data_IF_284497159618
#
_entry.id   IF_284497159618
#
_cell.length_a   1.000
_cell.length_b   1.000
_cell.length_c   1.000
_cell.angle_alpha   90.00
_cell.angle_beta   90.00
_cell.angle_gamma   90.00
#
_symmetry.space_group_name_H-M   'P 1'
#
loop_
_entity.id
_entity.type
_entity.pdbx_description
1 polymer ?
#
# COMPACT_ATOMS: atom_id res chain seq x y z
N UNK A 1 59.60 0.70 -17.57
CA UNK A 1 58.64 0.47 -17.96
C UNK A 1 57.62 -0.07 -16.53
N UNK A 2 56.43 1.03 -16.59
CA UNK A 2 55.61 1.01 -15.75
C UNK A 2 54.34 0.07 -16.43
N UNK A 3 53.76 -0.65 -15.85
CA UNK A 3 51.88 -0.95 -15.41
C UNK A 3 51.40 -0.44 -14.71
N UNK A 4 50.81 0.52 -14.68
CA UNK A 4 49.44 0.80 -13.98
C UNK A 4 48.71 0.11 -13.89
N UNK A 5 47.68 0.12 -12.89
CA UNK A 5 46.25 -0.55 -12.64
C UNK A 5 45.02 -0.56 -14.40
N UNK A 6 44.61 -1.83 -13.98
CA UNK A 6 43.08 -1.83 -15.07
C UNK A 6 42.14 -2.43 -13.63
N UNK A 7 41.31 -1.61 -13.01
CA UNK A 7 40.39 -1.43 -12.41
C UNK A 7 39.04 -2.06 -12.94
N UNK A 8 38.74 -2.94 -12.44
CA UNK A 8 37.19 -3.19 -13.11
C UNK A 8 36.19 -2.16 -13.01
N UNK A 9 35.97 -1.54 -14.04
CA UNK A 9 35.04 -0.65 -14.09
C UNK A 9 33.43 -1.39 -13.93
N UNK A 10 32.51 -1.27 -12.86
CA UNK A 10 31.49 -1.85 -13.09
C UNK A 10 30.90 -1.15 -14.30
N UNK A 11 30.28 -1.61 -14.93
CA UNK A 11 29.22 -0.67 -15.65
C UNK A 11 28.00 -0.29 -14.97
N UNK A 12 28.37 1.29 -15.20
CA UNK A 12 26.89 2.11 -14.90
C UNK A 12 25.97 1.64 -15.91
N UNK A 13 24.98 0.69 -15.16
CA UNK A 13 23.44 0.49 -15.96
C UNK A 13 23.20 1.93 -16.31
N UNK A 14 22.91 2.34 -17.19
CA UNK A 14 22.01 3.66 -17.35
C UNK A 14 20.77 3.34 -16.64
N UNK A 15 20.19 4.46 -15.67
CA UNK A 15 19.26 4.51 -15.46
C UNK A 15 18.81 3.90 -13.99
N UNK A 16 19.46 2.88 -13.49
CA UNK A 16 19.35 2.25 -12.06
C UNK A 16 20.23 3.15 -10.69
N UNK A 17 19.48 3.68 -10.06
CA UNK A 17 20.30 4.20 -8.84
C UNK A 17 20.22 3.41 -7.41
N UNK A 18 20.95 2.76 -7.15
CA UNK A 18 20.94 2.08 -5.97
C UNK A 18 20.69 2.92 -4.92
N UNK A 19 19.85 2.00 -3.60
CA UNK A 19 19.46 2.75 -2.67
C UNK A 19 20.88 2.85 -1.66
N UNK A 20 20.94 3.53 -0.69
CA UNK A 20 22.44 3.29 -0.38
C UNK A 20 22.08 4.10 1.37
N UNK A 21 22.80 2.91 2.24
CA UNK A 21 21.99 3.51 3.58
C UNK A 21 20.77 3.70 3.74
N UNK A 22 19.77 3.22 3.36
CA UNK A 22 18.20 3.73 3.74
C UNK A 22 17.98 5.02 2.90
N UNK A 23 18.90 5.89 2.81
CA UNK A 23 19.18 7.00 2.61
C UNK A 23 18.17 7.57 1.61
N UNK A 24 16.73 7.94 1.22
CA UNK A 24 15.75 8.22 0.61
C UNK A 24 16.04 9.12 -0.52
N UNK A 25 16.54 10.28 -0.16
CA UNK A 25 16.68 12.07 -0.56
C UNK A 25 17.98 11.59 -1.48
N UNK A 26 18.55 11.06 -1.18
CA UNK A 26 20.02 10.87 -1.91
C UNK A 26 19.34 10.10 -3.25
N UNK A 27 18.83 9.03 -2.65
CA UNK A 27 18.63 8.18 -3.73
C UNK A 27 17.77 8.59 -4.59
N UNK A 28 16.33 9.43 -4.56
CA UNK A 28 15.83 10.26 -5.16
C UNK A 28 16.38 12.18 -6.09
N UNK A 29 17.79 12.07 -5.42
CA UNK A 29 18.21 13.59 -5.99
C UNK A 29 19.72 12.68 -6.98
N UNK A 30 19.90 11.66 -7.12
CA UNK A 30 21.00 10.75 -7.46
C UNK A 30 19.69 9.93 -9.30
N UNK A 31 18.56 9.61 -9.00
CA UNK A 31 18.20 9.79 -9.67
C UNK A 31 17.64 10.83 -10.55
N UNK A 32 16.99 11.73 -10.13
CA UNK A 32 16.53 13.41 -11.07
C UNK A 32 17.56 13.87 -11.64
N UNK A 33 19.28 13.79 -11.41
CA UNK A 33 20.19 13.88 -12.40
C UNK A 33 20.84 13.04 -13.21
N UNK A 34 20.14 12.23 -13.34
CA UNK A 34 20.17 10.90 -14.24
C UNK A 34 18.66 11.14 -15.20
N UNK A 35 18.12 12.26 -14.72
CA UNK A 35 16.48 12.25 -15.32
C UNK A 35 15.55 11.02 -15.95
N UNK A 36 15.67 10.35 -14.33
CA UNK A 36 15.19 9.46 -13.93
C UNK A 36 15.71 7.92 -14.16
N UNK A 37 14.58 6.86 -13.82
CA UNK A 37 15.06 5.67 -13.97
C UNK A 37 14.55 4.66 -13.04
N UNK A 38 14.99 3.97 -12.77
CA UNK A 38 14.67 3.07 -11.49
C UNK A 38 15.49 3.11 -9.82
N UNK A 39 14.85 3.36 -8.91
CA UNK A 39 15.89 2.71 -7.81
C UNK A 39 15.61 1.65 -7.40
N UNK A 40 16.97 0.96 -7.26
CA UNK A 40 16.83 -0.22 -7.10
C UNK A 40 16.92 -0.54 -5.23
N UNK A 41 16.64 -1.16 -4.39
CA UNK A 41 16.16 -1.61 -2.91
C UNK A 41 17.10 -3.24 -3.22
N UNK A 42 18.47 -2.81 -2.60
CA UNK A 42 19.40 -4.55 -2.64
C UNK A 42 18.62 -4.92 -1.09
N UNK A 43 18.75 -6.57 -1.46
CA UNK A 43 18.51 -7.53 -0.60
C UNK A 43 19.05 -7.36 0.60
N UNK A 44 18.32 -7.60 1.50
CA UNK A 44 18.77 -7.25 2.95
C UNK A 44 17.45 -6.12 3.72
N UNK A 45 17.83 -6.07 5.20
CA UNK A 45 16.87 -5.01 6.12
C UNK A 45 18.09 -4.17 6.21
N UNK A 46 17.15 -2.68 5.68
CA UNK A 46 18.10 -1.40 5.54
C UNK A 46 17.21 -0.78 6.79
N UNK A 47 18.26 -0.16 7.47
CA UNK A 47 17.62 1.30 8.60
C UNK A 47 17.25 2.13 7.68
N UNK A 48 16.08 2.45 7.81
CA UNK A 48 15.73 3.69 7.11
C UNK A 48 15.12 5.19 8.32
N UNK A 49 15.86 6.16 8.35
CA UNK A 49 15.18 7.34 8.80
C UNK A 49 13.30 7.88 8.33
N UNK A 50 12.91 7.85 8.99
CA UNK A 50 11.36 8.65 8.61
C UNK A 50 11.94 9.19 7.42
N UNK A 51 10.82 9.10 6.64
CA UNK A 51 11.21 10.48 5.21
C UNK A 51 9.86 10.42 4.50
N UNK A 52 9.71 11.94 4.13
CA UNK A 52 8.84 12.54 3.08
C UNK A 52 9.53 13.18 1.45
N UNK A 53 8.92 12.04 0.57
CA UNK A 53 9.30 12.73 -0.85
C UNK A 53 8.65 13.62 -1.52
N UNK A 54 9.01 14.52 -1.72
CA UNK A 54 8.18 15.64 -2.38
C UNK A 54 9.03 15.54 -3.89
N UNK A 55 7.85 15.25 -4.99
CA UNK A 55 8.57 15.18 -6.34
C UNK A 55 8.14 16.29 -7.09
N UNK A 56 7.48 17.40 -6.24
CA UNK A 56 7.38 18.51 -6.56
C UNK A 56 9.24 19.27 -6.77
N UNK A 57 10.33 18.59 -5.86
CA UNK A 57 11.44 19.41 -5.79
C UNK A 57 12.37 18.23 -6.90
N UNK A 58 11.80 17.48 -7.64
CA UNK A 58 13.05 16.82 -8.80
C UNK A 58 12.21 17.49 -10.19
N UNK A 59 12.81 18.38 -10.81
CA UNK A 59 12.52 18.82 -12.12
C UNK A 59 12.45 17.39 -13.44
N UNK A 60 13.24 16.72 -13.12
CA UNK A 60 13.18 15.44 -14.29
C UNK A 60 12.63 13.92 -13.68
N UNK A 61 12.30 14.21 -12.40
CA UNK A 61 11.44 13.02 -12.16
C UNK A 61 10.11 13.12 -11.99
N UNK A 62 9.67 12.97 -12.86
CA UNK A 62 7.99 12.98 -13.55
C UNK A 62 7.32 11.47 -13.22
N UNK A 63 6.91 10.76 -14.64
CA UNK A 63 6.17 9.39 -15.23
C UNK A 63 7.55 8.82 -15.46
N UNK A 64 8.49 9.15 -15.09
CA UNK A 64 10.06 8.02 -15.46
C UNK A 64 10.79 7.84 -14.45
N UNK A 65 10.11 6.92 -13.40
CA UNK A 65 10.68 6.69 -12.25
C UNK A 65 9.79 5.03 -11.61
N UNK A 66 10.74 4.46 -11.09
CA UNK A 66 10.09 3.29 -10.55
C UNK A 66 10.92 2.79 -9.32
N UNK A 67 10.48 2.34 -8.08
CA UNK A 67 11.25 1.58 -7.26
C UNK A 67 10.83 -0.44 -7.29
N UNK A 68 11.97 -1.44 -7.48
CA UNK A 68 11.82 -2.11 -7.44
C UNK A 68 12.69 -2.58 -6.29
N UNK A 69 12.68 -3.65 -5.23
CA UNK A 69 13.40 -4.82 -4.67
C UNK A 69 13.49 -6.03 -5.00
N UNK A 70 14.06 -7.14 -4.63
CA UNK A 70 14.47 -8.56 -4.62
C UNK A 70 13.51 -9.30 -4.80
N UNK A 71 12.66 -8.75 -3.85
CA UNK A 71 11.17 -9.79 -2.99
C UNK A 71 10.28 -8.91 -2.04
N UNK A 72 9.37 -8.95 -1.28
CA UNK A 72 9.08 -8.10 0.16
C UNK A 72 9.54 -8.21 1.00
N UNK A 73 9.71 -9.85 1.46
CA UNK A 73 10.63 -10.42 2.50
C UNK A 73 11.97 -10.07 2.32
N UNK A 74 12.56 -9.79 1.29
CA UNK A 74 13.89 -10.09 0.86
C UNK A 74 14.90 -8.02 0.94
N UNK A 75 14.21 -7.57 0.13
CA UNK A 75 14.25 -6.34 0.48
C UNK A 75 13.61 -5.31 1.10
N UNK A 76 13.97 -5.20 2.45
CA UNK A 76 13.15 -4.53 3.60
C UNK A 76 13.87 -3.12 4.16
N UNK A 77 12.80 -2.28 4.45
CA UNK A 77 12.63 -1.11 4.88
C UNK A 77 12.86 -0.81 6.23
N UNK A 78 13.56 -0.93 7.23
CA UNK A 78 12.88 -0.78 8.60
C UNK A 78 13.25 1.22 8.78
N UNK A 79 12.30 1.77 9.15
CA UNK A 79 11.80 2.92 9.64
C UNK A 79 11.44 3.13 11.16
N UNK A 80 11.91 2.01 12.00
CA UNK A 80 12.28 2.23 13.37
C UNK A 80 10.47 2.40 14.04
N UNK A 81 11.26 3.14 15.49
CA UNK A 81 10.05 3.28 16.39
C UNK A 81 9.72 4.90 16.49
N UNK A 82 8.43 5.08 16.61
CA UNK A 82 8.21 7.40 16.97
C UNK A 82 7.07 7.64 15.89
N UNK A 83 6.69 8.51 16.69
CA UNK A 83 5.75 9.35 16.03
C UNK A 83 5.88 9.62 14.58
N UNK A 84 4.81 9.72 14.15
CA UNK A 84 4.35 10.09 12.45
C UNK A 84 4.52 9.10 11.61
N UNK A 85 5.08 9.62 10.05
CA UNK A 85 4.86 8.30 9.00
C UNK A 85 6.53 7.62 9.07
N UNK A 86 6.49 6.77 8.33
CA UNK A 86 7.60 6.19 7.86
C UNK A 86 8.27 6.39 6.64
N UNK A 87 7.17 5.96 5.45
CA UNK A 87 7.35 6.61 4.18
C UNK A 87 6.55 7.27 3.47
N UNK A 88 6.78 8.55 3.01
CA UNK A 88 5.83 9.29 2.43
C UNK A 88 6.84 9.63 0.43
N UNK A 89 5.61 8.92 -0.59
CA UNK A 89 5.51 9.85 -1.47
C UNK A 89 4.33 10.86 -1.86
N UNK A 90 4.66 11.77 -2.21
CA UNK A 90 3.64 12.76 -2.64
C UNK A 90 4.13 14.17 -3.60
N UNK A 91 3.50 14.91 -3.87
CA UNK A 91 3.45 16.01 -4.94
C UNK A 91 3.03 17.35 -4.66
N UNK A 92 3.78 18.22 -3.74
CA UNK A 92 3.10 19.37 -3.21
C UNK A 92 2.80 20.24 -4.01
N UNK A 93 2.83 20.50 -5.08
CA UNK A 93 2.00 20.83 -6.44
C UNK A 93 1.24 20.64 -6.94
N UNK A 94 0.18 19.66 -6.76
CA UNK A 94 -0.58 18.52 -7.10
C UNK A 94 -0.66 17.99 -8.81
N UNK A 95 0.66 17.44 -8.92
CA UNK A 95 0.79 16.53 -10.16
C UNK A 95 -0.07 15.72 -10.50
N UNK A 96 0.10 15.16 -11.11
CA UNK A 96 -0.54 13.42 -12.06
C UNK A 96 0.58 13.37 -12.44
N UNK A 97 0.90 11.30 -11.43
CA UNK A 97 1.52 10.84 -12.40
C UNK A 97 1.20 9.27 -12.90
N UNK A 98 2.19 9.26 -13.40
CA UNK A 98 1.41 7.97 -14.90
C UNK A 98 2.97 6.73 -14.69
N UNK A 99 2.26 5.87 -14.61
CA UNK A 99 3.02 4.54 -14.92
C UNK A 99 3.84 4.16 -13.86
N UNK A 100 3.76 4.59 -12.67
CA UNK A 100 4.98 4.58 -11.74
C UNK A 100 5.01 3.31 -11.31
N UNK A 101 5.95 2.45 -10.50
CA UNK A 101 6.02 0.67 -10.51
C UNK A 101 6.78 1.01 -8.99
N UNK A 102 6.30 0.24 -7.78
CA UNK A 102 6.68 -0.01 -6.34
C UNK A 102 6.67 -1.10 -6.49
N UNK A 103 7.54 -2.27 -6.37
CA UNK A 103 7.54 -3.64 -6.57
C UNK A 103 9.03 -4.52 -5.84
N UNK A 104 8.56 -5.03 -5.12
CA UNK A 104 9.48 -6.28 -4.25
C UNK A 104 9.95 -5.67 -3.16
N UNK A 105 9.33 -4.57 -2.83
CA UNK A 105 9.77 -4.20 -1.12
C UNK A 105 9.21 -4.46 -0.17
N UNK A 106 9.49 -4.37 1.16
CA UNK A 106 8.92 -4.46 2.75
C UNK A 106 9.03 -3.34 3.17
N UNK A 107 7.82 -2.35 3.79
CA UNK A 107 8.23 -1.18 4.51
C UNK A 107 7.63 -1.94 6.04
N UNK A 108 8.92 -2.08 6.98
CA UNK A 108 8.75 -2.37 8.20
C UNK A 108 8.82 -1.35 9.50
N UNK A 109 8.12 -1.17 10.58
CA UNK A 109 8.63 -0.37 11.61
C UNK A 109 7.48 -0.06 12.83
N UNK A 110 7.35 0.10 13.53
CA UNK A 110 6.77 0.54 14.70
C UNK A 110 6.35 2.31 14.98
N UNK A 111 5.69 2.96 13.39
CA UNK A 111 5.42 4.07 13.51
C UNK A 111 3.91 4.25 14.34
N UNK A 112 3.34 5.80 14.71
CA UNK A 112 2.44 6.11 15.05
C UNK A 112 1.52 6.63 14.16
N UNK A 113 2.00 6.74 12.96
CA UNK A 113 1.67 7.56 11.59
C UNK A 113 1.22 6.35 10.58
N UNK A 114 1.41 6.61 9.15
CA UNK A 114 1.45 5.99 8.25
C UNK A 114 3.01 5.39 7.64
N UNK A 115 2.99 3.89 8.02
CA UNK A 115 4.16 3.19 7.99
C UNK A 115 4.93 3.90 6.14
N UNK A 116 3.53 3.65 5.22
CA UNK A 116 4.06 3.66 3.72
C UNK A 116 2.70 4.94 2.94
N UNK A 117 2.72 5.62 2.78
CA UNK A 117 2.04 7.12 1.95
C UNK A 117 2.19 6.65 0.73
N UNK A 118 1.28 6.60 0.14
CA UNK A 118 1.18 7.18 -1.44
C UNK A 118 0.36 8.66 -1.74
N UNK A 119 0.77 9.87 -2.14
CA UNK A 119 -0.40 10.62 -2.29
C UNK A 119 -0.66 11.33 -0.78
N UNK A 120 -0.80 12.80 -1.54
CA UNK A 120 -1.56 14.21 -0.39
C UNK A 120 -2.23 13.21 0.67
N UNK A 121 -2.79 13.72 1.71
CA UNK A 121 -4.19 13.59 2.36
C UNK A 121 -5.26 14.75 2.07
N UNK A 122 -5.10 15.89 1.46
CA UNK A 122 -5.78 16.66 0.54
C UNK A 122 -6.22 15.85 -0.94
N UNK A 123 -5.84 14.78 -1.15
CA UNK A 123 -5.79 14.23 -2.58
C UNK A 123 -5.35 14.79 -4.07
N UNK A 124 -4.56 15.85 -3.59
CA UNK A 124 -4.21 17.26 -5.08
C UNK A 124 -3.36 16.61 -5.72
N UNK A 125 -2.63 15.39 -5.80
CA UNK A 125 -1.70 14.37 -6.25
C UNK A 125 -1.86 13.41 -6.88
N UNK A 126 -2.07 12.82 -8.10
CA UNK A 126 -2.97 11.69 -8.73
C UNK A 126 -2.15 10.45 -9.27
N UNK A 127 -2.20 9.28 -8.57
CA UNK A 127 -1.46 8.45 -9.44
C UNK A 127 -2.04 7.32 -10.33
N UNK A 128 -1.88 7.63 -11.13
CA UNK A 128 -2.79 6.75 -12.57
C UNK A 128 -1.73 5.68 -13.04
N UNK A 129 -2.43 4.80 -12.91
CA UNK A 129 -2.06 3.39 -14.27
C UNK A 129 -0.70 2.69 -13.87
N UNK A 130 -0.46 2.74 -12.27
CA UNK A 130 0.60 2.38 -11.63
C UNK A 130 0.56 0.85 -11.40
N UNK A 131 1.97 0.01 -11.03
CA UNK A 131 2.08 -0.79 -10.48
C UNK A 131 2.52 -0.98 -9.11
N UNK A 132 1.74 -1.65 -8.45
CA UNK A 132 1.74 -1.90 -6.63
C UNK A 132 2.17 -2.86 -6.03
N UNK A 133 3.38 -3.91 -5.96
CA UNK A 133 3.67 -4.94 -5.87
C UNK A 133 4.68 -4.81 -4.14
N UNK A 134 4.27 -4.60 -3.19
CA UNK A 134 4.82 -4.38 -1.97
C UNK A 134 3.55 -4.26 -0.44
N UNK A 135 4.64 -5.08 0.55
CA UNK A 135 4.76 -5.16 1.66
C UNK A 135 4.68 -4.70 2.92
N UNK A 136 4.08 -4.26 3.89
CA UNK A 136 3.69 -3.16 4.88
C UNK A 136 3.67 -4.08 6.13
N UNK A 137 4.53 -3.90 7.53
CA UNK A 137 4.19 -4.50 8.90
C UNK A 137 4.79 -3.55 9.78
N UNK A 138 3.54 -2.75 10.28
CA UNK A 138 3.61 -1.53 11.29
C UNK A 138 3.50 -2.27 12.36
N UNK A 139 4.28 -2.11 13.78
CA UNK A 139 4.46 -3.17 14.84
C UNK A 139 3.65 -2.02 15.42
N UNK A 140 3.44 -0.89 15.63
CA UNK A 140 2.94 0.86 16.34
C UNK A 140 1.60 0.08 17.12
N UNK A 141 0.91 -0.11 17.84
CA UNK A 141 -0.30 0.04 18.51
C UNK A 141 -1.32 1.25 18.59
N UNK A 142 -0.60 2.26 17.99
CA UNK A 142 -1.18 3.94 18.23
C UNK A 142 -0.75 4.12 16.63
N UNK A 143 -0.34 3.09 15.71
CA UNK A 143 -0.21 3.68 14.24
C UNK A 143 -1.69 3.77 13.71
N UNK A 144 -1.74 4.82 12.56
CA UNK A 144 -2.96 5.13 12.20
C UNK A 144 -3.12 3.96 10.82
N UNK A 145 -2.16 3.84 9.77
CA UNK A 145 -1.79 2.75 8.99
C UNK A 145 -0.57 2.06 8.99
N UNK A 146 -1.11 0.66 8.12
CA UNK A 146 0.40 0.22 7.58
C UNK A 146 0.64 0.95 6.28
N UNK A 147 -0.59 0.70 4.90
CA UNK A 147 -0.61 1.48 4.03
C UNK A 147 -1.70 2.25 4.01
N UNK A 148 -1.32 3.48 3.25
CA UNK A 148 -2.58 4.94 2.92
C UNK A 148 -2.12 4.72 1.68
N UNK A 149 -3.33 4.62 0.64
CA UNK A 149 -3.33 4.66 -1.00
C UNK A 149 -4.34 6.49 -1.14
N UNK A 150 -4.14 6.87 -1.39
CA UNK A 150 -4.35 8.72 -1.05
C UNK A 150 -5.51 8.50 -2.42
N UNK A 151 -4.95 9.12 -3.87
CA UNK A 151 -5.52 9.37 -4.76
C UNK A 151 -5.00 8.41 -6.01
N UNK A 152 -5.35 7.44 -6.30
CA UNK A 152 -4.82 5.94 -6.83
C UNK A 152 -5.52 5.85 -8.14
N UNK A 153 -5.53 5.90 -9.24
CA UNK A 153 -6.65 5.29 -10.65
C UNK A 153 -6.10 4.43 -11.11
N UNK A 154 -6.79 3.41 -11.49
CA UNK A 154 -6.63 2.46 -12.72
C UNK A 154 -5.43 1.52 -12.26
N UNK A 155 -4.95 1.17 -11.05
CA UNK A 155 -3.78 0.72 -10.74
C UNK A 155 -4.26 -0.82 -10.45
N UNK A 156 -3.07 -1.40 -10.76
CA UNK A 156 -2.84 -2.95 -9.89
C UNK A 156 -1.89 -2.92 -8.92
N UNK A 157 -2.70 -3.37 -7.69
CA UNK A 157 -2.08 -3.60 -6.83
C UNK A 157 -2.04 -5.31 -5.96
N UNK A 158 -1.37 -5.67 -5.59
CA UNK A 158 -1.05 -6.71 -4.51
C UNK A 158 0.09 -6.48 -3.42
N UNK A 159 -0.98 -6.61 -2.53
CA UNK A 159 -0.35 -6.12 -0.96
C UNK A 159 -0.42 -6.90 0.02
N UNK A 160 1.02 -7.35 1.20
CA UNK A 160 0.16 -8.06 2.30
C UNK A 160 0.83 -6.83 3.59
N UNK A 161 -0.33 -6.51 3.98
CA UNK A 161 -0.30 -5.17 4.87
C UNK A 161 -0.56 -5.62 6.35
N UNK A 162 0.22 -5.77 6.89
CA UNK A 162 -0.03 -5.61 8.57
C UNK A 162 0.53 -4.61 9.43
N UNK A 163 -0.74 -4.37 10.20
CA UNK A 163 -0.50 -3.73 11.57
C UNK A 163 -0.92 -4.14 12.79
N UNK A 164 -0.25 -3.71 14.33
CA UNK A 164 -0.63 -3.66 15.48
C UNK A 164 -2.10 -3.30 15.79
N UNK A 165 -2.34 -1.93 15.14
CA UNK A 165 -3.04 -0.74 15.52
C UNK A 165 -3.36 -0.03 14.55
N UNK A 166 -4.34 0.83 14.37
CA UNK A 166 -5.57 1.47 13.39
C UNK A 166 -5.94 0.67 11.96
N UNK A 167 -5.30 0.70 10.47
CA UNK A 167 -5.61 0.07 9.55
C UNK A 167 -4.76 -0.17 8.86
N UNK A 168 -4.78 -1.72 8.40
CA UNK A 168 -3.97 -2.37 7.56
C UNK A 168 -3.58 -1.97 6.37
N UNK A 169 -4.23 -1.54 5.42
CA UNK A 169 -4.58 -0.94 4.17
C UNK A 169 -5.69 -0.39 3.88
N UNK A 170 -5.62 1.28 3.73
CA UNK A 170 -6.43 2.11 3.92
C UNK A 170 -6.58 2.99 2.39
N UNK A 171 -7.78 3.00 1.82
CA UNK A 171 -7.94 3.44 0.33
C UNK A 171 -8.52 4.54 0.27
N UNK A 172 -8.33 6.05 0.33
CA UNK A 172 -8.97 6.90 0.60
C UNK A 172 -9.83 7.78 -0.74
N UNK A 173 -9.14 7.37 -2.13
CA UNK A 173 -9.61 7.70 -3.50
C UNK A 173 -9.05 6.94 -4.50
N UNK A 174 -9.17 5.55 -4.22
CA UNK A 174 -8.30 4.48 -5.04
C UNK A 174 -9.72 3.98 -5.88
N UNK A 175 -9.52 3.98 -7.45
CA UNK A 175 -10.34 4.10 -8.07
C UNK A 175 -10.13 3.17 -9.71
N UNK A 176 -10.95 2.62 -10.04
CA UNK A 176 -10.84 1.23 -11.61
C UNK A 176 -9.93 0.69 -11.25
N UNK A 177 -9.17 0.08 -10.05
CA UNK A 177 -8.10 -0.66 -9.65
C UNK A 177 -8.56 -1.92 -9.14
N UNK A 178 -7.39 -2.80 -9.47
CA UNK A 178 -7.34 -4.27 -9.06
C UNK A 178 -6.58 -4.44 -8.00
N UNK A 179 -7.22 -5.16 -6.82
CA UNK A 179 -6.41 -5.52 -5.22
C UNK A 179 -6.57 -7.07 -5.48
N UNK A 180 -5.31 -7.17 -5.07
CA UNK A 180 -5.07 -8.95 -4.21
C UNK A 180 -4.11 -8.57 -3.19
N UNK A 181 -4.00 -9.88 -2.21
CA UNK A 181 -3.50 -10.13 -1.34
C UNK A 181 -3.97 -10.37 0.18
N UNK A 182 -3.42 -9.44 1.01
CA UNK A 182 -3.66 -9.84 2.65
C UNK A 182 -3.53 -8.77 3.38
N UNK A 183 -4.63 -8.32 4.36
CA UNK A 183 -4.70 -7.95 5.61
C UNK A 183 -4.95 -8.13 6.68
N UNK A 184 -4.35 -7.42 7.99
CA UNK A 184 -4.30 -7.84 9.25
C UNK A 184 -4.33 -6.63 9.87
N UNK A 185 -5.17 -6.18 10.84
CA UNK A 185 -4.68 -5.74 11.85
C UNK A 185 -5.36 -5.65 13.51
N UNK A 186 -4.17 -5.84 14.35
CA UNK A 186 -4.65 -7.61 15.30
C UNK A 186 -5.34 -5.97 16.21
N UNK A 187 -5.69 -4.85 16.17
CA UNK A 187 -6.65 -3.81 17.21
C UNK A 187 -7.36 -3.00 16.74
N UNK A 188 -7.28 -2.99 15.43
CA UNK A 188 -7.90 -2.30 14.25
C UNK A 188 -9.05 -3.04 13.31
N UNK A 189 -9.04 -1.78 12.24
CA UNK A 189 -9.67 -2.81 10.94
C UNK A 189 -8.50 -3.27 9.71
N UNK A 190 -8.57 -4.27 9.16
CA UNK A 190 -8.23 -5.14 7.79
C UNK A 190 -8.31 -4.14 6.75
N UNK A 191 -9.09 -3.38 6.14
CA UNK A 191 -9.11 -2.74 5.14
C UNK A 191 -10.34 -1.68 5.09
N UNK A 192 -10.36 -0.51 4.95
CA UNK A 192 -10.81 0.74 4.64
C UNK A 192 -10.95 1.01 3.43
N UNK A 193 -12.16 1.28 2.50
CA UNK A 193 -12.16 2.05 1.83
C UNK A 193 -12.95 3.35 2.40
N UNK A 194 -12.80 4.10 1.85
CA UNK A 194 -13.22 5.48 2.46
C UNK A 194 -13.15 6.67 1.60
N UNK A 195 -13.98 8.13 0.91
CA UNK A 195 -13.73 8.88 0.44
C UNK A 195 -13.96 8.49 -1.34
N UNK A 196 -13.09 8.65 -2.05
CA UNK A 196 -13.94 8.23 -3.35
C UNK A 196 -13.21 7.03 -4.24
N UNK A 197 -13.42 5.78 -3.10
CA UNK A 197 -13.09 3.92 -3.45
C UNK A 197 -14.20 4.05 -4.67
N UNK A 198 -14.27 3.99 -5.51
CA UNK A 198 -15.22 2.97 -6.25
C UNK A 198 -14.82 2.40 -7.73
N UNK A 199 -15.25 1.76 -8.24
CA UNK A 199 -15.63 0.62 -9.29
C UNK A 199 -13.95 -0.25 -9.11
N UNK A 200 -13.82 -1.05 -8.16
CA UNK A 200 -12.41 -1.48 -7.70
C UNK A 200 -12.87 -3.04 -8.21
N UNK A 201 -12.25 -3.88 -8.51
CA UNK A 201 -12.34 -5.76 -8.13
C UNK A 201 -10.93 -5.84 -7.50
N UNK A 202 -11.16 -6.30 -6.36
CA UNK A 202 -11.00 -7.36 -5.68
C UNK A 202 -10.75 -8.23 -5.67
N UNK A 203 -9.63 -9.12 -6.68
CA UNK A 203 -9.64 -10.49 -6.83
C UNK A 203 -10.04 -11.58 -6.17
N UNK A 204 -8.98 -11.45 -5.10
CA UNK A 204 -9.14 -12.21 -3.93
C UNK A 204 -8.82 -11.50 -2.53
N UNK A 205 -9.12 -11.37 -1.98
CA UNK A 205 -8.53 -10.89 0.09
C UNK A 205 -8.48 -11.81 0.86
N UNK A 206 -6.92 -12.35 1.35
CA UNK A 206 -7.12 -12.87 2.39
C UNK A 206 -7.64 -11.96 3.92
N UNK A 207 -8.62 -11.17 4.68
CA UNK A 207 -8.90 -11.06 5.56
C UNK A 207 -8.43 -11.93 7.06
N UNK A 208 -7.04 -11.42 7.57
CA UNK A 208 -6.77 -12.56 9.09
C UNK A 208 -6.77 -11.85 10.58
N UNK A 209 -6.60 -11.98 11.40
CA UNK A 209 -6.03 -11.43 12.64
C UNK A 209 -6.51 -10.14 13.04
N UNK A 210 -7.50 -9.90 13.16
CA UNK A 210 -7.89 -8.61 13.11
C UNK A 210 -8.85 -8.25 13.83
N UNK A 211 -9.21 -7.08 14.74
CA UNK A 211 -10.33 -6.73 15.13
C UNK A 211 -11.59 -6.44 14.06
N UNK A 212 -11.31 -5.39 13.33
CA UNK A 212 -12.44 -5.61 12.21
C UNK A 212 -11.88 -5.58 10.93
N UNK A 213 -12.50 -6.65 10.14
CA UNK A 213 -12.11 -6.78 8.42
C UNK A 213 -12.59 -5.77 7.55
N UNK A 214 -13.03 -6.27 6.57
CA UNK A 214 -13.51 -4.92 5.52
C UNK A 214 -14.60 -3.77 6.32
N UNK A 215 -14.43 -2.31 5.84
CA UNK A 215 -14.93 -1.42 6.20
C UNK A 215 -14.92 -0.49 5.13
N UNK A 216 -16.36 -0.43 4.74
CA UNK A 216 -17.30 0.73 3.41
C UNK A 216 -17.52 1.58 4.64
N UNK A 217 -16.85 2.74 4.21
CA UNK A 217 -17.21 4.49 5.34
C UNK A 217 -17.88 5.57 4.45
N UNK A 218 -17.84 5.92 3.53
CA UNK A 218 -18.05 6.28 2.57
C UNK A 218 -18.98 5.80 1.48
N UNK A 219 -20.38 7.06 1.03
CA UNK A 219 -21.63 6.73 0.10
C UNK A 219 -20.75 6.49 -1.19
N UNK A 220 -19.63 7.22 -1.71
CA UNK A 220 -18.63 7.16 -2.65
C UNK A 220 -18.15 6.35 -3.06
N UNK A 221 -18.22 5.44 -2.14
CA UNK A 221 -17.26 3.80 -2.57
C UNK A 221 -18.25 2.75 -2.77
N UNK A 222 -18.82 2.44 -3.86
CA UNK A 222 -20.09 2.21 -4.63
C UNK A 222 -19.07 1.37 -5.31
N UNK A 223 -19.80 0.14 -5.84
CA UNK A 223 -19.77 -0.46 -6.72
C UNK A 223 -18.43 -1.61 -6.86
N UNK A 224 -18.08 -1.41 -5.78
CA UNK A 224 -16.93 -2.75 -5.91
C UNK A 224 -17.21 -4.17 -5.44
N UNK A 225 -16.48 -4.66 -6.24
CA UNK A 225 -16.28 -5.89 -6.32
C UNK A 225 -15.67 -6.93 -6.01
N UNK A 226 -15.93 -7.85 -4.73
CA UNK A 226 -14.83 -9.12 -4.37
C UNK A 226 -14.99 -10.10 -4.99
N UNK A 227 -14.15 -10.99 -5.75
CA UNK A 227 -14.03 -12.14 -6.31
C UNK A 227 -13.84 -13.70 -4.97
N UNK A 228 -12.71 -13.13 -4.29
CA UNK A 228 -13.07 -14.34 -3.36
C UNK A 228 -12.24 -13.11 -2.19
N UNK A 229 -13.37 -13.46 -1.38
CA UNK A 229 -13.19 -12.70 0.60
C UNK A 229 -12.99 -13.97 1.38
N UNK A 230 -11.86 -14.17 2.04
CA UNK A 230 -11.64 -15.27 2.73
C UNK A 230 -11.24 -14.59 4.35
N UNK A 231 -11.78 -14.81 5.09
CA UNK A 231 -11.87 -14.19 6.80
C UNK A 231 -11.89 -15.01 7.82
N UNK A 232 -10.68 -14.83 8.57
CA UNK A 232 -10.58 -15.84 9.68
C UNK A 232 -9.98 -14.76 11.02
N UNK A 233 -10.21 -15.57 12.22
CA UNK A 233 -9.52 -14.98 13.65
C UNK A 233 -9.91 -13.20 13.24
N UNK A 234 -11.42 -12.67 13.23
CA UNK A 234 -11.98 -11.61 13.52
C UNK A 234 -12.64 -11.87 14.28
N UNK A 235 -11.99 -10.67 15.54
CA UNK A 235 -12.99 -10.23 16.90
C UNK A 235 -13.86 -9.70 16.63
N UNK A 236 -14.36 -8.99 15.59
CA UNK A 236 -15.35 -8.12 15.80
C UNK A 236 -16.37 -8.65 14.34
N UNK A 237 -16.61 -7.53 13.48
CA UNK A 237 -16.63 -8.10 12.48
C UNK A 237 -15.96 -7.75 10.88
N UNK A 238 -16.22 -9.01 10.04
CA UNK A 238 -15.74 -9.30 8.90
C UNK A 238 -15.96 -8.35 7.77
N UNK A 239 -17.24 -8.12 7.17
CA UNK A 239 -17.76 -7.13 6.74
C UNK A 239 -18.48 -5.96 7.44
N UNK A 240 -18.20 -4.82 7.28
CA UNK A 240 -19.17 -3.54 7.48
C UNK A 240 -19.26 -2.48 6.36
N UNK A 241 -20.59 -1.95 6.58
CA UNK A 241 -21.31 -0.93 5.66
C UNK A 241 -21.92 0.09 5.90
N UNK A 242 -21.43 1.25 6.63
CA UNK A 242 -21.73 2.20 7.26
C UNK A 242 -22.72 3.31 5.87
N UNK A 243 -22.52 3.23 4.79
CA UNK A 243 -23.14 3.94 3.80
C UNK A 243 -23.75 3.50 2.74
N UNK A 244 -24.78 3.59 2.00
CA UNK A 244 -25.74 3.79 1.18
C UNK A 244 -24.75 3.10 -0.33
N UNK A 245 -23.99 2.47 -0.08
CA UNK A 245 -23.02 1.62 -1.63
C UNK A 245 -24.12 0.19 -1.72
N UNK A 246 -23.32 0.06 -3.01
CA UNK A 246 -23.53 -1.22 -3.59
C UNK A 246 -22.47 -2.05 -3.52
N UNK A 247 -22.16 -3.48 -3.16
CA UNK A 247 -21.22 -4.11 -3.69
C UNK A 247 -21.49 -5.54 -3.92
N UNK A 248 -20.55 -6.17 -4.38
CA UNK A 248 -20.54 -7.34 -4.91
C UNK A 248 -19.98 -8.10 -4.57
N UNK A 249 -20.11 -9.64 -3.97
CA UNK A 249 -19.30 -10.57 -3.34
C UNK A 249 -19.56 -11.69 -3.63
N UNK A 250 -18.37 -11.94 -4.73
CA UNK A 250 -18.91 -13.39 -5.46
C UNK A 250 -18.80 -14.78 -5.32
N UNK A 251 -17.70 -14.81 -3.70
CA UNK A 251 -17.50 -15.78 -3.27
C UNK A 251 -16.96 -15.24 -1.83
N UNK A 252 -17.31 -15.77 -0.73
CA UNK A 252 -16.93 -15.66 0.65
C UNK A 252 -16.91 -16.94 1.32
N UNK A 253 -15.25 -17.19 1.69
CA UNK A 253 -15.14 -18.40 3.21
C UNK A 253 -14.90 -17.48 4.36
N UNK A 254 -15.41 -17.97 5.24
CA UNK A 254 -15.37 -17.51 6.66
C UNK A 254 -14.91 -18.90 7.31
N UNK A 255 -13.94 -18.59 7.88
CA UNK A 255 -12.73 -19.79 8.19
C UNK A 255 -13.50 -19.37 9.90
N UNK A 256 -12.21 -19.94 10.95
CA UNK A 256 -11.93 -20.47 12.16
C UNK A 256 -12.57 -18.72 12.77
N UNK A 257 -12.85 -18.48 14.48
CA UNK A 257 -13.14 -17.66 15.08
C UNK A 257 -13.00 -16.09 14.05
N UNK A 258 -14.32 -15.71 13.54
CA UNK A 258 -14.77 -15.08 12.83
C UNK A 258 -16.37 -14.23 13.84
N UNK A 259 -16.07 -13.46 15.10
CA UNK A 259 -17.49 -13.12 16.07
C UNK A 259 -18.75 -12.87 14.96
N UNK A 260 -18.36 -11.83 14.32
CA UNK A 260 -19.57 -11.56 13.12
C UNK A 260 -19.42 -11.37 11.95
N UNK A 261 -19.86 -11.81 10.80
CA UNK A 261 -19.66 -12.03 9.80
C UNK A 261 -20.10 -10.61 8.78
N UNK A 262 -21.20 -10.15 9.37
CA UNK A 262 -21.82 -8.84 8.75
C UNK A 262 -22.51 -7.61 9.36
N UNK A 263 -21.89 -7.09 9.62
CA UNK A 263 -23.14 -5.71 10.21
C UNK A 263 -23.42 -4.42 8.85
N UNK A 264 -24.58 -4.30 8.70
CA UNK A 264 -24.69 -3.29 7.70
C UNK A 264 -25.73 -2.11 8.36
N UNK A 265 -25.51 -0.57 8.20
CA UNK A 265 -26.43 0.21 8.44
C UNK A 265 -27.18 0.67 7.50
N UNK A 266 -26.84 1.16 5.87
CA UNK A 266 -27.17 1.12 5.10
C UNK A 266 -26.62 0.71 4.26
N UNK A 267 -27.51 0.56 2.69
CA UNK A 267 -27.02 0.39 1.14
C UNK A 267 -27.01 -1.56 1.41
N UNK A 268 -26.33 -2.06 0.38
CA UNK A 268 -27.22 -3.20 0.07
C UNK A 268 -25.48 -3.46 -0.96
N UNK A 269 -25.31 -5.04 -0.16
CA UNK A 269 -24.66 -6.13 -0.77
C UNK A 269 -25.21 -7.58 -1.35
N UNK A 270 -24.27 -7.96 -2.49
CA UNK A 270 -25.16 -8.98 -2.90
C UNK A 270 -23.76 -10.39 -2.21
N UNK A 271 -24.00 -11.59 -2.10
CA UNK A 271 -22.94 -12.42 -1.74
C UNK A 271 -23.39 -13.93 -2.36
N UNK A 272 -22.23 -13.93 -3.67
CA UNK A 272 -22.74 -15.33 -4.42
C UNK A 272 -22.88 -16.56 -4.15
N UNK A 273 -21.38 -17.12 -3.50
CA UNK A 273 -21.14 -18.55 -2.73
C UNK A 273 -20.91 -18.08 -1.02
N UNK A 274 -21.14 -19.08 -0.26
CA UNK A 274 -20.93 -18.47 0.76
C UNK A 274 -20.67 -20.15 1.47
N UNK A 275 -20.09 -20.40 2.32
CA UNK A 275 -20.19 -21.51 3.52
C UNK A 275 -20.68 -21.64 4.70
N UNK A 276 -20.83 -19.98 5.10
CA UNK A 276 -21.91 -19.10 6.23
C UNK A 276 -23.01 -18.21 5.34
N UNK A 277 -23.98 -18.50 6.26
CA UNK A 277 -24.81 -16.48 5.98
C UNK A 277 -23.94 -15.79 6.45
N UNK A 278 -24.41 -14.75 5.39
CA UNK A 278 -23.86 -13.21 5.79
C UNK A 278 -25.23 -12.82 5.83
N UNK A 279 -25.89 -12.98 7.07
CA UNK A 279 -27.02 -12.20 7.74
C UNK A 279 -26.84 -10.98 9.05
#
# INVERSE_FOLDING_TARGET
MGRSDEGHTMTQSSGIVTLQNGDWTDAFQRLNELGGGVISVPPGTHDCEPSEIDLAEYDSINNNFGIRGAGMGTSKLDFGSGPGDGFTLADSNGGDFFYIEITGVGFQGQREGVLFRLGRDDHADAYNSCTLAFGTNNGSPDATAACRLNHVLNTRHFGVHNTSGGIALELRQFQFGGIRGSTSSRQGRSLVLEGYSLANVVEWLNVEACEDGVHISGEDCSINRFGMLYGANVAGTLWRHDAPVSTQIDAAFIGDNVDTVAETTAGEYTVGLSNQPFD
#
